data_IF_629267017244
#
_entry.id   IF_629267017244
#
_cell.length_a   1.000
_cell.length_b   1.000
_cell.length_c   1.000
_cell.angle_alpha   90.00
_cell.angle_beta   90.00
_cell.angle_gamma   90.00
#
_symmetry.space_group_name_H-M   'P 1'
#
loop_
_entity.id
_entity.type
_entity.pdbx_description
1 polymer ?
#
# COMPACT_ATOMS: atom_id res chain seq x y z
N UNK A 1 -0.67 -2.73 12.16
CA UNK A 1 -1.08 -2.51 10.73
C UNK A 1 -0.40 -1.41 10.94
N UNK A 2 1.16 -0.51 10.57
CA UNK A 2 1.58 0.20 10.50
C UNK A 2 1.52 1.02 8.88
N UNK A 3 0.77 2.21 8.65
CA UNK A 3 0.89 2.77 7.51
C UNK A 3 1.59 3.65 7.58
N UNK A 4 1.99 4.92 6.76
CA UNK A 4 2.62 5.78 7.01
C UNK A 4 2.47 6.59 5.64
N UNK A 5 1.86 7.73 5.35
CA UNK A 5 1.41 8.83 4.87
C UNK A 5 2.94 9.71 4.53
N UNK A 6 3.07 9.94 3.30
CA UNK A 6 4.01 11.32 2.74
C UNK A 6 3.89 11.86 1.38
N UNK A 7 5.01 12.50 0.96
CA UNK A 7 4.45 13.22 0.28
C UNK A 7 3.20 14.05 0.01
N UNK A 8 2.57 14.26 0.52
CA UNK A 8 1.14 14.87 0.53
C UNK A 8 1.53 16.16 -0.08
N UNK A 9 1.01 16.36 -1.09
CA UNK A 9 0.50 17.76 -2.48
C UNK A 9 -0.85 18.06 -2.61
N UNK A 10 -1.04 19.33 -2.35
CA UNK A 10 -2.31 20.24 -3.29
C UNK A 10 -2.21 20.55 -4.37
N UNK A 11 -2.48 20.23 -5.21
CA UNK A 11 -2.96 20.13 -6.74
C UNK A 11 -3.99 21.49 -6.93
N UNK A 12 -3.80 22.88 -7.36
CA UNK A 12 -4.21 23.53 -7.61
C UNK A 12 -4.50 23.39 -9.12
N UNK A 13 -5.23 23.24 -10.04
CA UNK A 13 -5.48 23.23 -11.50
C UNK A 13 -6.38 24.16 -12.28
N UNK A 14 -6.44 24.94 -13.18
CA UNK A 14 -7.01 25.77 -13.94
C UNK A 14 -7.17 25.53 -15.39
N UNK A 15 -8.43 25.02 -15.72
CA UNK A 15 -8.82 24.55 -16.99
C UNK A 15 -8.52 25.35 -18.26
N UNK A 16 -7.68 24.92 -19.20
CA UNK A 16 -7.04 23.54 -19.41
C UNK A 16 -6.47 22.84 -18.88
N UNK A 17 -6.59 21.70 -18.55
CA UNK A 17 -5.36 21.05 -17.32
C UNK A 17 -5.14 19.68 -18.49
N UNK A 18 -3.82 18.88 -17.87
CA UNK A 18 -3.99 17.55 -18.10
C UNK A 18 -3.15 17.46 -17.58
N UNK A 19 -2.83 15.59 -16.66
CA UNK A 19 -2.27 15.37 -15.81
C UNK A 19 -1.53 13.48 -15.92
N UNK A 20 -0.45 13.45 -16.67
CA UNK A 20 -0.24 11.41 -16.46
C UNK A 20 1.21 10.95 -15.66
N UNK A 21 0.20 10.05 -14.53
CA UNK A 21 1.34 9.69 -14.20
C UNK A 21 1.58 7.92 -14.69
N UNK A 22 2.52 8.23 -15.14
CA UNK A 22 3.02 6.53 -15.70
C UNK A 22 3.70 5.45 -14.88
N UNK A 23 3.18 4.29 -15.53
CA UNK A 23 3.91 2.97 -14.15
C UNK A 23 5.04 3.45 -14.18
N UNK A 24 5.86 3.52 -12.53
CA UNK A 24 7.50 4.02 -12.75
C UNK A 24 8.17 2.00 -11.72
N UNK A 25 7.43 1.60 -12.44
CA UNK A 25 8.47 0.52 -12.25
C UNK A 25 10.20 0.51 -12.31
N UNK A 26 10.23 1.79 -12.78
CA UNK A 26 12.39 2.02 -13.35
C UNK A 26 12.69 3.21 -12.89
N UNK A 27 11.65 4.36 -12.60
CA UNK A 27 12.54 4.98 -12.15
C UNK A 27 13.01 5.34 -10.90
N UNK A 28 14.42 5.49 -10.03
CA UNK A 28 14.73 6.04 -9.18
C UNK A 28 14.54 6.73 -8.01
N UNK A 29 14.45 5.62 -6.91
CA UNK A 29 14.27 6.21 -5.49
C UNK A 29 15.93 6.97 -5.29
N UNK A 30 15.50 8.48 -4.64
CA UNK A 30 15.91 9.47 -4.35
C UNK A 30 17.13 8.63 -3.49
N UNK A 31 18.59 8.96 -3.07
CA UNK A 31 19.53 8.46 -2.68
C UNK A 31 19.39 8.11 -1.18
N UNK A 32 18.01 8.95 -0.21
CA UNK A 32 17.62 8.95 0.73
C UNK A 32 16.21 7.71 1.15
N UNK A 33 15.90 7.60 0.03
CA UNK A 33 14.58 7.04 -0.31
C UNK A 33 15.41 5.60 -0.41
N UNK A 34 16.49 4.96 -0.64
CA UNK A 34 16.61 3.56 -0.44
C UNK A 34 16.49 2.12 -0.10
N UNK A 35 15.16 2.91 1.08
CA UNK A 35 14.81 1.55 1.77
C UNK A 35 13.87 1.06 1.44
N UNK A 36 13.21 1.37 0.43
CA UNK A 36 11.81 0.96 0.01
C UNK A 36 11.83 0.98 -1.58
N UNK A 37 11.29 -0.13 -1.39
CA UNK A 37 11.13 -1.06 -3.16
C UNK A 37 9.94 -0.55 -3.38
N UNK A 38 9.43 -0.21 -4.85
CA UNK A 38 8.32 0.15 -5.91
C UNK A 38 6.94 -0.48 -5.21
N UNK A 39 7.27 -1.89 -4.86
CA UNK A 39 6.20 -2.17 -4.98
C UNK A 39 5.63 -2.49 -3.29
N UNK A 40 5.96 -1.45 -2.35
CA UNK A 40 5.45 -1.46 -0.98
C UNK A 40 4.37 0.03 -0.71
N UNK A 41 4.19 0.56 -2.27
CA UNK A 41 4.20 2.10 -2.20
C UNK A 41 1.92 1.61 -2.60
N UNK A 42 1.61 2.57 -2.24
CA UNK A 42 0.19 3.32 -2.76
C UNK A 42 0.39 4.77 -2.76
N UNK A 43 -0.65 5.01 -3.87
CA UNK A 43 -0.86 6.49 -4.08
C UNK A 43 -2.21 6.93 -4.01
N UNK A 44 -2.75 7.43 -3.46
CA UNK A 44 -4.35 8.20 -3.37
C UNK A 44 -4.05 9.58 -3.67
N UNK A 45 -5.24 10.10 -4.42
CA UNK A 45 -6.04 11.51 -4.82
C UNK A 45 -7.34 11.54 -4.01
N UNK A 46 -7.96 12.61 -3.48
CA UNK A 46 -9.01 12.74 -3.14
C UNK A 46 -9.50 13.96 -4.32
N UNK A 47 -10.39 14.79 -4.26
CA UNK A 47 -10.88 15.73 -5.18
C UNK A 47 -12.14 16.82 -4.13
N UNK A 48 -10.99 17.86 -4.02
CA UNK A 48 -11.62 18.61 -2.89
C UNK A 48 -12.54 19.60 -3.35
N UNK A 49 -12.22 20.51 -4.67
CA UNK A 49 -12.88 21.42 -5.34
C UNK A 49 -12.98 20.77 -6.82
N UNK A 50 -14.35 21.42 -7.25
CA UNK A 50 -14.45 21.32 -8.98
C UNK A 50 -14.51 19.85 -9.41
N UNK A 51 -14.42 19.50 -10.91
CA UNK A 51 -15.07 18.28 -11.12
C UNK A 51 -13.83 18.03 -12.21
N UNK A 52 -13.03 16.90 -12.31
CA UNK A 52 -12.22 16.28 -13.30
C UNK A 52 -12.61 14.90 -14.01
N UNK A 53 -12.02 14.53 -14.78
CA UNK A 53 -11.64 12.70 -15.83
C UNK A 53 -11.07 12.34 -15.11
N UNK A 54 -10.75 10.88 -14.65
CA UNK A 54 -9.87 10.13 -14.04
C UNK A 54 -9.66 8.99 -15.18
N UNK A 55 -8.67 8.86 -16.12
CA UNK A 55 -8.58 7.50 -17.11
C UNK A 55 -7.63 6.64 -16.17
N UNK A 56 -8.11 5.28 -16.31
CA UNK A 56 -6.49 4.27 -16.01
C UNK A 56 -6.92 3.59 -16.65
N UNK A 57 -5.24 2.69 -16.55
CA UNK A 57 -5.12 1.67 -17.37
C UNK A 57 -5.85 0.42 -16.81
N UNK A 58 -6.42 -0.33 -18.18
CA UNK A 58 -7.28 -0.89 -17.91
C UNK A 58 -9.08 -1.19 -18.06
N UNK A 59 -9.25 0.01 -17.97
CA UNK A 59 -10.56 0.77 -18.07
C UNK A 59 -10.94 1.22 -19.10
N UNK A 60 -11.66 1.40 -19.89
CA UNK A 60 -11.98 1.71 -21.16
C UNK A 60 -12.67 3.00 -21.44
N UNK A 61 -13.37 3.35 -20.29
CA UNK A 61 -14.00 5.09 -20.10
C UNK A 61 -13.20 5.69 -19.37
N UNK A 62 -13.22 7.11 -19.93
CA UNK A 62 -12.98 8.36 -18.50
C UNK A 62 -14.06 8.13 -17.76
N UNK A 63 -13.60 8.02 -16.07
CA UNK A 63 -14.04 8.19 -14.88
C UNK A 63 -14.77 9.42 -14.56
N UNK A 64 -15.44 10.00 -14.66
CA UNK A 64 -16.25 11.23 -14.28
C UNK A 64 -15.81 11.72 -12.89
N UNK A 65 -14.72 12.77 -12.09
CA UNK A 65 -14.84 12.77 -10.63
C UNK A 65 -15.35 13.93 -10.19
N UNK A 66 -16.09 14.13 -8.97
CA UNK A 66 -16.46 15.57 -8.41
C UNK A 66 -16.16 15.75 -6.97
N UNK A 67 -16.28 16.83 -6.69
CA UNK A 67 -15.40 16.96 -5.30
C UNK A 67 -16.08 16.23 -4.03
N UNK A 68 -15.15 15.73 -3.26
CA UNK A 68 -15.32 14.47 -2.25
C UNK A 68 -15.31 12.88 -3.11
N UNK A 69 -14.79 13.17 -4.05
CA UNK A 69 -14.70 11.62 -4.74
C UNK A 69 -13.28 11.27 -4.52
N UNK A 70 -12.86 10.46 -4.07
CA UNK A 70 -11.22 9.58 -3.97
C UNK A 70 -11.08 8.16 -4.21
N UNK A 71 -9.68 8.19 -4.94
CA UNK A 71 -9.15 7.24 -5.52
C UNK A 71 -7.99 6.70 -4.77
N UNK A 72 -7.84 5.11 -4.61
CA UNK A 72 -6.55 4.56 -4.62
C UNK A 72 -5.93 3.78 -5.65
N UNK A 73 -4.41 4.06 -5.94
CA UNK A 73 -3.89 2.92 -6.59
C UNK A 73 -2.69 1.88 -6.13
N UNK A 74 -2.92 0.98 -6.61
CA UNK A 74 -1.93 0.38 -5.93
C UNK A 74 -0.97 -0.28 -6.87
N UNK A 75 0.42 -0.50 -6.73
CA UNK A 75 1.23 -0.97 -8.05
C UNK A 75 1.11 -0.78 -8.99
N UNK A 76 1.66 0.71 -9.39
CA UNK A 76 2.18 1.62 -10.65
C UNK A 76 1.36 1.49 -12.09
N UNK A 77 -0.05 1.32 -11.63
CA UNK A 77 -1.28 2.11 -12.31
C UNK A 77 -1.17 3.41 -12.98
N UNK A 78 -1.01 3.17 -14.32
CA UNK A 78 -1.02 4.25 -14.98
C UNK A 78 -2.18 4.98 -15.09
N UNK A 79 -2.25 6.42 -14.89
CA UNK A 79 -3.38 7.57 -14.79
C UNK A 79 -3.22 8.62 -15.56
N UNK A 80 -4.01 9.19 -16.22
CA UNK A 80 -4.56 10.80 -16.85
C UNK A 80 -5.60 11.19 -15.94
N UNK A 81 -5.14 12.41 -15.16
CA UNK A 81 -6.47 13.10 -14.58
C UNK A 81 -6.51 14.43 -15.76
N UNK A 82 -7.64 15.22 -15.93
CA UNK A 82 -7.98 16.10 -16.68
C UNK A 82 -9.15 16.51 -16.81
N UNK A 83 -9.56 18.13 -16.99
CA UNK A 83 -10.46 19.17 -16.74
C UNK A 83 -11.52 18.43 -17.88
N UNK A 84 -11.21 17.78 -19.27
CA UNK A 84 -12.01 17.08 -20.42
C UNK A 84 -11.20 16.11 -21.15
N UNK A 85 -12.58 15.04 -21.13
CA UNK A 85 -11.84 14.13 -21.64
C UNK A 85 -11.19 14.01 -23.37
N UNK A 86 -11.19 15.27 -23.64
CA UNK A 86 -10.60 15.81 -24.71
C UNK A 86 -9.03 16.49 -24.53
N UNK A 87 -8.81 17.09 -23.16
CA UNK A 87 -7.68 17.31 -22.92
C UNK A 87 -6.64 16.53 -22.99
N UNK A 88 -5.80 17.21 -23.92
CA UNK A 88 -4.36 16.31 -23.83
C UNK A 88 -3.48 16.82 -22.59
N UNK A 89 -3.21 15.20 -21.65
CA UNK A 89 -1.98 15.63 -20.76
C UNK A 89 -0.66 16.43 -21.24
N UNK A 90 -0.40 17.56 -20.45
CA UNK A 90 1.01 18.38 -21.15
C UNK A 90 1.75 17.69 -19.93
N UNK A 91 1.64 17.58 -18.49
CA UNK A 91 1.90 17.44 -17.51
C UNK A 91 2.40 16.28 -16.90
N UNK A 92 3.51 15.54 -16.33
CA UNK A 92 3.65 14.33 -15.24
C UNK A 92 3.46 14.65 -14.04
N UNK A 93 3.10 14.15 -13.01
CA UNK A 93 3.08 14.23 -11.44
C UNK A 93 4.36 14.77 -11.13
N UNK A 94 5.39 14.16 -11.45
CA UNK A 94 7.27 14.34 -11.53
C UNK A 94 7.22 15.86 -11.52
N UNK A 95 6.98 16.10 -12.86
CA UNK A 95 7.69 17.52 -13.04
C UNK A 95 6.22 18.80 -12.57
N UNK A 96 5.26 18.58 -12.15
CA UNK A 96 3.80 19.69 -10.94
C UNK A 96 5.23 19.40 -9.77
N UNK A 97 5.32 17.94 -9.34
CA UNK A 97 5.82 18.08 -7.98
C UNK A 97 7.19 18.92 -7.67
N UNK A 98 8.17 18.63 -9.07
CA UNK A 98 9.27 19.21 -8.59
C UNK A 98 8.79 20.86 -9.23
N UNK A 99 8.06 21.43 -8.89
CA UNK A 99 7.24 23.14 -9.72
C UNK A 99 6.82 23.37 -8.34
N UNK A 100 6.43 22.46 -7.63
CA UNK A 100 5.76 22.74 -6.28
C UNK A 100 6.34 23.72 -5.23
N UNK A 101 5.39 24.48 -4.60
CA UNK A 101 5.80 25.50 -3.90
C UNK A 101 5.60 25.06 -2.46
N UNK A 102 6.21 24.67 -2.13
CA UNK A 102 5.85 23.82 -0.27
C UNK A 102 5.46 22.65 -1.33
N UNK A 103 3.83 22.58 -0.37
CA UNK A 103 2.89 21.55 -0.54
C UNK A 103 2.22 21.82 -1.74
N UNK A 104 1.96 22.99 -2.28
CA UNK A 104 1.19 23.46 -3.69
C UNK A 104 1.86 23.00 -4.60
N UNK A 105 1.10 22.74 -5.51
CA UNK A 105 1.65 22.32 -7.09
C UNK A 105 0.68 23.62 -8.31
N UNK A 106 0.95 24.08 -9.32
CA UNK A 106 0.36 24.68 -9.62
C UNK A 106 0.17 24.70 -11.35
N UNK A 107 -0.83 24.34 -11.83
CA UNK A 107 -0.74 24.15 -13.09
C UNK A 107 -2.37 24.56 -13.79
N UNK A 108 -1.97 24.79 -15.23
CA UNK A 108 -3.13 24.79 -15.85
C UNK A 108 -3.35 25.88 -16.89
N UNK A 109 -4.69 27.04 -17.32
CA UNK A 109 -4.67 27.29 -18.34
C UNK A 109 -5.51 29.21 -17.45
N UNK A 110 -6.06 29.20 -16.63
CA UNK A 110 -6.76 29.85 -15.88
C UNK A 110 -8.53 30.02 -16.24
N UNK A 111 -8.70 28.54 -16.72
CA UNK A 111 -10.21 29.00 -16.78
C UNK A 111 -10.96 28.15 -15.21
N UNK A 112 -11.88 27.35 -15.26
CA UNK A 112 -12.45 26.85 -14.23
C UNK A 112 -11.36 26.46 -12.97
N UNK A 113 -11.75 26.24 -11.73
CA UNK A 113 -10.45 26.02 -10.89
C UNK A 113 -11.04 24.66 -10.43
N UNK A 114 -9.98 23.14 -10.00
CA UNK A 114 -10.01 22.03 -9.51
C UNK A 114 -8.93 21.80 -8.84
N UNK A 115 -9.45 21.52 -7.71
CA UNK A 115 -8.07 21.19 -6.27
C UNK A 115 -8.22 20.03 -6.30
N UNK A 116 -7.09 19.13 -5.71
CA UNK A 116 -7.00 17.75 -5.96
C UNK A 116 -5.67 17.90 -5.02
N UNK A 117 -6.28 16.99 -3.78
CA UNK A 117 -5.04 16.51 -2.53
C UNK A 117 -5.02 15.42 -2.83
N UNK A 118 -3.47 14.88 -2.87
CA UNK A 118 -2.80 13.72 -3.43
C UNK A 118 -1.40 13.57 -2.52
N UNK A 119 -1.21 11.91 -2.34
CA UNK A 119 -0.03 11.81 -1.89
C UNK A 119 0.28 9.79 -2.08
N UNK A 120 1.17 9.56 -0.90
CA UNK A 120 1.96 8.24 -1.24
C UNK A 120 1.73 7.65 0.47
N UNK A 121 1.47 6.38 -0.07
CA UNK A 121 1.26 5.51 1.30
C UNK A 121 2.39 4.49 1.21
N UNK A 122 3.41 4.63 2.17
CA UNK A 122 4.32 3.34 2.45
C UNK A 122 3.30 2.42 4.06
N UNK A 123 3.64 1.13 3.00
CA UNK A 123 3.75 0.14 4.49
C UNK A 123 4.89 -0.50 4.99
N UNK A 124 4.48 -1.02 6.36
CA UNK A 124 5.71 -1.89 6.63
C UNK A 124 5.72 -2.83 6.04
N UNK A 125 6.85 -3.22 5.04
CA UNK A 125 7.01 -4.51 4.84
C UNK A 125 7.06 -5.61 5.62
N UNK A 126 6.76 -6.01 6.88
CA UNK A 126 6.23 -6.57 8.07
C UNK A 126 5.22 -7.21 7.97
N UNK A 127 4.42 -5.82 8.08
CA UNK A 127 3.28 -6.29 8.77
C UNK A 127 1.93 -6.43 6.92
N UNK A 128 2.19 -6.03 5.73
CA UNK A 128 1.33 -5.54 5.03
C UNK A 128 1.80 -6.40 3.57
N UNK A 129 2.44 -6.75 3.58
CA UNK A 129 3.27 -7.40 1.95
C UNK A 129 2.22 -8.02 1.36
N UNK A 130 0.87 -8.88 2.47
CA UNK A 130 0.15 -9.50 1.67
C UNK A 130 -1.38 -8.78 1.58
N UNK A 131 -1.31 -7.22 1.94
CA UNK A 131 -1.91 -6.72 2.00
C UNK A 131 -1.69 -5.61 0.33
N UNK A 132 -0.34 -5.22 -0.03
CA UNK A 132 -0.68 -4.58 -1.28
C UNK A 132 -0.55 -5.54 -1.84
N UNK A 133 -0.21 -6.79 -2.20
CA UNK A 133 -0.11 -7.70 -3.25
C UNK A 133 -1.73 -8.22 -3.57
N UNK A 134 -2.72 -7.48 -2.58
CA UNK A 134 -4.06 -8.51 -2.50
C UNK A 134 -4.69 -7.11 -2.69
N UNK A 135 -4.40 -5.97 -2.77
CA UNK A 135 -5.50 -4.57 -2.77
C UNK A 135 -5.73 -4.49 -4.56
N UNK A 136 -6.79 -4.45 -5.40
CA UNK A 136 -7.20 -4.27 -6.22
C UNK A 136 -5.95 -2.59 -6.74
N UNK A 137 -5.95 -2.50 -8.15
CA UNK A 137 -4.54 -2.43 -8.45
C UNK A 137 -5.21 -0.58 -8.66
N UNK A 138 -6.49 -0.14 -8.73
CA UNK A 138 -7.22 0.84 -8.44
C UNK A 138 -9.00 0.67 -7.32
N UNK A 139 -9.29 1.52 -6.66
CA UNK A 139 -10.15 1.63 -5.87
C UNK A 139 -10.96 2.80 -6.02
N UNK A 140 -11.70 3.27 -6.38
CA UNK A 140 -12.70 4.08 -6.52
C UNK A 140 -14.11 3.99 -5.31
N UNK A 141 -14.23 5.43 -4.38
CA UNK A 141 -15.00 5.87 -3.93
C UNK A 141 -15.56 7.37 -4.56
N UNK A 142 -16.70 6.89 -4.55
CA UNK A 142 -17.58 8.02 -4.47
C UNK A 142 -17.97 9.11 -3.30
N UNK A 143 -18.40 10.25 -3.55
CA UNK A 143 -18.95 10.97 -2.48
C UNK A 143 -20.48 10.24 -2.17
N UNK A 144 -21.03 10.28 -2.91
CA UNK A 144 -22.49 9.62 -3.01
C UNK A 144 -22.72 8.36 -2.01
N UNK A 145 -21.06 7.18 -2.59
CA UNK A 145 -21.35 5.99 -1.82
C UNK A 145 -20.41 5.94 -0.93
N UNK A 146 -20.12 7.04 -0.31
CA UNK A 146 -19.51 7.36 1.34
C UNK A 146 -20.86 6.99 2.33
N UNK A 147 -21.08 6.16 2.39
CA UNK A 147 -22.00 6.26 3.61
C UNK A 147 -21.65 6.22 4.79
N UNK A 148 -20.79 6.52 5.35
CA UNK A 148 -20.16 7.26 6.17
C UNK A 148 -20.00 8.65 6.33
N UNK A 149 -20.40 9.13 7.24
CA UNK A 149 -20.02 10.43 7.60
C UNK A 149 -18.52 10.64 8.04
N UNK A 150 -18.15 9.86 9.06
CA UNK A 150 -16.59 9.71 8.87
C UNK A 150 -15.69 9.90 7.86
N UNK A 151 -15.61 8.97 6.77
CA UNK A 151 -15.48 9.39 5.38
C UNK A 151 -14.80 11.04 4.93
N UNK A 152 -16.44 11.20 4.61
CA UNK A 152 -16.17 12.93 4.22
C UNK A 152 -16.20 13.93 5.12
N UNK A 153 -16.14 13.32 6.71
CA UNK A 153 -15.61 14.25 7.49
C UNK A 153 -13.86 13.75 7.41
N UNK A 154 -13.52 13.29 7.02
CA UNK A 154 -11.91 13.10 7.06
C UNK A 154 -11.52 13.64 6.24
N UNK A 155 -11.67 13.49 4.84
CA UNK A 155 -11.88 14.13 3.63
C UNK A 155 -11.80 15.84 3.67
N UNK A 156 -12.39 16.48 4.47
CA UNK A 156 -12.84 17.88 4.72
C UNK A 156 -11.55 18.01 5.57
N UNK A 157 -11.31 17.47 6.55
CA UNK A 157 -10.28 17.57 7.56
C UNK A 157 -9.13 17.66 7.21
N UNK A 158 -8.62 16.82 6.16
CA UNK A 158 -7.15 16.74 5.11
C UNK A 158 -7.44 17.91 4.44
N UNK A 159 -8.33 18.10 3.14
CA UNK A 159 -8.27 19.56 2.56
C UNK A 159 -7.80 20.60 4.14
N UNK A 160 -8.36 20.97 4.57
CA UNK A 160 -8.96 22.08 5.16
C UNK A 160 -7.02 21.65 6.01
N UNK A 161 -6.34 20.68 6.52
CA UNK A 161 -5.43 21.44 7.06
C UNK A 161 -4.07 21.16 5.61
N UNK A 162 -4.58 20.79 4.32
CA UNK A 162 -3.50 21.73 3.66
C UNK A 162 -3.67 22.40 3.20
N UNK A 163 -5.11 23.38 3.18
CA UNK A 163 -5.30 24.91 2.93
C UNK A 163 -4.37 25.52 4.01
N UNK A 164 -4.45 25.37 5.41
CA UNK A 164 -4.34 26.25 6.64
C UNK A 164 -2.88 26.53 6.78
N UNK A 165 -2.07 25.64 6.00
CA UNK A 165 -0.59 25.37 6.51
C UNK A 165 -0.23 25.62 7.72
N UNK A 166 -0.48 25.43 8.74
CA UNK A 166 -0.76 26.07 10.28
C UNK A 166 0.69 24.96 10.82
N UNK A 167 1.20 25.69 11.48
CA UNK A 167 2.51 24.67 12.37
C UNK A 167 1.96 23.18 12.76
N UNK A 168 2.40 22.36 12.27
CA UNK A 168 1.89 20.55 12.68
C UNK A 168 1.18 20.41 11.28
N UNK A 169 0.52 21.59 10.84
CA UNK A 169 -0.20 20.74 9.78
C UNK A 169 -0.04 19.51 8.79
N UNK A 170 1.20 19.57 8.72
CA UNK A 170 1.78 18.31 7.93
C UNK A 170 1.77 16.92 8.10
N UNK A 171 2.19 17.13 9.53
CA UNK A 171 1.68 15.56 11.12
C UNK A 171 0.34 15.04 10.95
N UNK A 172 -0.51 16.11 11.26
CA UNK A 172 -2.04 16.02 11.12
C UNK A 172 -2.83 15.50 9.48
N UNK A 173 -2.05 15.88 8.76
CA UNK A 173 -2.80 15.90 7.35
C UNK A 173 -2.43 14.32 7.31
N UNK A 174 -0.70 13.90 7.42
CA UNK A 174 0.13 12.83 7.18
C UNK A 174 -0.91 11.61 8.32
N UNK A 175 -1.38 11.37 9.30
CA UNK A 175 -2.45 11.20 10.46
C UNK A 175 -4.17 10.58 9.84
N UNK A 176 -4.14 12.13 9.04
CA UNK A 176 -5.57 11.55 8.15
C UNK A 176 -5.47 11.10 7.18
N UNK A 177 -4.66 11.11 6.14
CA UNK A 177 -4.08 10.24 4.84
C UNK A 177 -4.48 9.30 5.81
N UNK A 178 -3.64 8.58 6.50
CA UNK A 178 -3.25 6.84 7.13
C UNK A 178 -4.98 6.73 7.50
N UNK A 179 -5.55 7.20 8.34
CA UNK A 179 -7.04 6.99 8.91
C UNK A 179 -8.09 7.31 7.18
N UNK A 180 -8.12 7.99 6.12
CA UNK A 180 -8.72 7.76 4.82
C UNK A 180 -8.21 7.09 4.17
N UNK A 181 -7.32 6.25 4.36
CA UNK A 181 -6.91 4.83 3.48
C UNK A 181 -7.55 3.81 4.18
N UNK A 182 -7.59 3.30 5.60
CA UNK A 182 -8.24 2.25 6.13
C UNK A 182 -9.95 2.87 6.17
N UNK A 183 -10.41 3.64 6.02
CA UNK A 183 -11.82 3.80 5.74
C UNK A 183 -12.27 3.63 4.15
N UNK A 184 -11.37 4.07 3.42
CA UNK A 184 -11.42 4.00 1.50
C UNK A 184 -11.53 1.87 2.02
N UNK A 185 -10.69 1.17 2.64
CA UNK A 185 -10.57 -0.20 2.43
C UNK A 185 -11.60 -0.66 2.77
N UNK A 186 -12.28 -0.22 4.49
CA UNK A 186 -13.47 -0.41 4.91
C UNK A 186 -14.90 -0.39 4.26
N UNK A 187 -14.50 1.18 3.40
CA UNK A 187 -16.26 1.19 2.53
C UNK A 187 -16.18 -0.03 1.34
N UNK A 188 -14.74 -0.23 0.72
CA UNK A 188 -14.60 -0.87 -0.92
C UNK A 188 -15.03 -2.42 0.06
N UNK A 189 -14.49 -2.85 0.66
CA UNK A 189 -14.57 -4.01 1.84
C UNK A 189 -15.95 -4.14 1.72
N UNK A 190 -17.34 -3.53 2.22
CA UNK A 190 -18.60 -3.15 2.54
C UNK A 190 -19.39 -3.09 1.58
N UNK A 191 -18.71 -3.09 0.81
CA UNK A 191 -19.74 -2.15 -0.98
C UNK A 191 -19.48 -3.63 -1.74
N UNK A 192 -18.49 -4.54 -2.06
CA UNK A 192 -17.92 -5.34 -2.92
C UNK A 192 -19.20 -6.11 -3.14
N UNK A 193 -19.30 -6.78 -4.05
CA UNK A 193 -20.00 -8.18 -4.16
C UNK A 193 -19.17 -9.55 -4.14
N UNK A 194 -19.96 -10.34 -3.11
CA UNK A 194 -19.19 -12.03 -2.99
C UNK A 194 -18.15 -12.35 -3.31
N UNK A 195 -17.46 -12.36 -4.26
CA UNK A 195 -16.28 -12.22 -4.82
C UNK A 195 -15.13 -11.82 -4.10
N UNK A 196 -15.27 -10.61 -3.35
CA UNK A 196 -14.06 -10.30 -2.46
C UNK A 196 -13.77 -11.22 -1.18
N UNK A 197 -14.01 -12.01 -1.04
CA UNK A 197 -13.18 -13.24 -0.96
C UNK A 197 -12.15 -13.03 -0.93
N UNK A 198 -11.17 -12.73 0.28
CA UNK A 198 -9.90 -12.84 0.52
C UNK A 198 -8.76 -12.24 1.70
N UNK A 199 -8.16 -12.05 1.47
CA UNK A 199 -7.54 -11.50 3.00
C UNK A 199 -7.92 -9.82 3.39
N UNK A 200 -8.19 -8.77 3.05
CA UNK A 200 -8.72 -7.69 3.09
C UNK A 200 -9.87 -8.24 4.17
N UNK A 201 -10.83 -8.75 4.02
CA UNK A 201 -11.69 -9.40 4.76
C UNK A 201 -11.39 -10.14 5.92
N UNK A 202 -10.47 -10.84 5.56
CA UNK A 202 -10.38 -11.77 6.73
C UNK A 202 -10.11 -10.80 8.38
N UNK A 203 -8.95 -9.79 7.49
CA UNK A 203 -8.64 -8.56 8.86
C UNK A 203 -9.68 -8.03 9.26
N UNK A 204 -10.70 -7.67 8.49
CA UNK A 204 -11.31 -6.90 9.16
C UNK A 204 -12.56 -7.75 9.64
N UNK A 205 -12.47 -9.16 9.57
CA UNK A 205 -13.39 -10.39 10.71
C UNK A 205 -12.99 -10.05 11.70
N UNK A 206 -13.54 -9.92 12.81
CA UNK A 206 -13.16 -9.51 14.26
C UNK A 206 -12.61 -11.02 14.55
N UNK A 207 -13.04 -12.07 13.91
CA UNK A 207 -12.28 -13.37 14.80
C UNK A 207 -10.99 -14.01 13.82
N UNK A 208 -11.30 -13.76 12.35
CA UNK A 208 -9.85 -14.01 11.36
C UNK A 208 -8.89 -12.84 12.02
N UNK A 209 -9.72 -11.93 12.09
CA UNK A 209 -8.45 -10.77 12.38
C UNK A 209 -7.70 -10.83 13.64
N UNK A 210 -8.14 -11.27 14.64
CA UNK A 210 -7.91 -11.60 15.97
C UNK A 210 -6.75 -12.26 16.00
N UNK A 211 -7.14 -13.40 15.01
CA UNK A 211 -5.93 -14.94 14.85
C UNK A 211 -4.91 -14.17 14.34
N UNK A 212 -5.02 -13.15 12.72
CA UNK A 212 -4.09 -12.65 12.65
C UNK A 212 -3.07 -12.06 12.78
N UNK A 213 -3.66 -10.97 13.83
CA UNK A 213 -2.91 -10.14 14.57
C UNK A 213 -1.78 -10.75 15.67
N UNK A 214 -2.77 -12.09 16.28
CA UNK A 214 -2.09 -12.58 16.95
C UNK A 214 -0.67 -13.46 16.58
N UNK A 215 -0.56 -14.25 15.39
CA UNK A 215 0.40 -14.73 14.38
C UNK A 215 1.49 -13.80 14.21
N UNK A 216 0.64 -11.98 13.63
CA UNK A 216 2.10 -11.12 12.86
C UNK A 216 2.51 -10.50 14.58
N UNK A 217 2.25 -10.88 15.89
CA UNK A 217 2.64 -10.20 16.74
C UNK A 217 3.74 -10.87 17.58
N UNK A 218 3.23 -12.04 17.42
CA UNK A 218 3.78 -13.43 18.28
C UNK A 218 4.39 -14.18 16.76
N UNK A 219 5.64 -13.82 16.26
CA UNK A 219 5.90 -14.81 14.75
C UNK A 219 6.56 -16.29 15.67
N UNK A 220 7.54 -15.89 16.27
CA UNK A 220 7.82 -17.41 17.17
C UNK A 220 7.47 -18.05 18.16
N UNK A 221 5.87 -17.59 18.04
CA UNK A 221 5.13 -19.21 18.95
C UNK A 221 4.78 -19.85 18.14
N UNK A 222 4.69 -21.30 19.05
CA UNK A 222 4.32 -22.76 18.14
C UNK A 222 2.83 -23.01 18.01
N UNK A 223 2.29 -22.07 17.26
CA UNK A 223 0.64 -22.21 16.80
C UNK A 223 0.36 -23.34 16.20
N UNK A 224 -0.48 -23.53 17.14
CA UNK A 224 -1.15 -24.93 16.26
C UNK A 224 -2.86 -24.62 15.96
N UNK A 225 -3.69 -25.27 14.89
CA UNK A 225 -5.20 -24.60 14.85
C UNK A 225 -5.76 -24.55 15.72
N UNK A 226 -5.51 -25.06 17.21
CA UNK A 226 -6.45 -25.22 18.53
C UNK A 226 -5.80 -23.68 18.97
N UNK A 227 -4.96 -23.46 19.01
CA UNK A 227 -4.25 -22.16 19.75
C UNK A 227 -4.66 -20.70 19.28
N UNK A 228 -4.87 -21.00 17.75
CA UNK A 228 -5.73 -19.82 16.62
C UNK A 228 -6.77 -19.75 16.89
N UNK A 229 -7.81 -21.35 17.11
CA UNK A 229 -9.06 -21.01 17.10
C UNK A 229 -9.49 -20.32 18.51
N UNK A 230 -8.60 -20.76 19.80
CA UNK A 230 -9.02 -19.89 21.18
C UNK A 230 -8.71 -18.51 20.71
N UNK A 231 -7.38 -18.19 19.96
CA UNK A 231 -7.43 -16.40 19.89
C UNK A 231 -8.10 -15.55 19.22
N UNK A 232 -9.14 -16.12 18.41
CA UNK A 232 -10.25 -16.35 17.36
C UNK A 232 -11.19 -16.22 18.20
N UNK A 233 -11.44 -17.03 19.62
CA UNK A 233 -13.12 -17.29 20.22
C UNK A 233 -13.68 -18.37 19.02
N UNK A 234 -13.17 -19.10 18.51
CA UNK A 234 -14.13 -19.73 18.09
C UNK A 234 -13.28 -21.65 17.63
N UNK A 235 -14.57 -22.20 17.83
CA UNK A 235 -13.93 -23.48 17.57
C UNK A 235 -12.87 -23.83 16.60
N UNK A 236 -12.32 -25.36 16.53
CA UNK A 236 -11.14 -25.22 15.28
C UNK A 236 -11.74 -26.09 14.30
N UNK A 237 -12.43 -26.84 14.04
CA UNK A 237 -13.56 -27.01 13.05
C UNK A 237 -14.37 -25.52 11.96
N UNK A 238 -14.64 -24.84 12.64
CA UNK A 238 -15.38 -23.60 12.63
C UNK A 238 -14.05 -22.44 11.95
N UNK A 239 -13.22 -22.91 12.78
CA UNK A 239 -12.05 -21.43 12.56
C UNK A 239 -11.37 -21.70 11.46
N UNK A 240 -10.85 -23.30 11.12
CA UNK A 240 -10.41 -23.99 10.11
C UNK A 240 -10.74 -23.46 8.49
N UNK A 241 -11.97 -23.58 8.66
CA UNK A 241 -13.26 -23.80 7.69
C UNK A 241 -13.43 -21.93 7.11
N UNK A 242 -13.60 -20.88 8.24
CA UNK A 242 -13.76 -19.76 7.98
C UNK A 242 -12.52 -19.16 7.59
N UNK A 243 -11.10 -19.72 8.10
CA UNK A 243 -9.42 -18.76 7.82
C UNK A 243 -9.58 -19.45 6.05
N UNK A 244 -9.92 -21.15 6.09
CA UNK A 244 -9.68 -21.57 4.48
C UNK A 244 -10.39 -20.89 3.70
N UNK A 245 -11.69 -20.20 3.53
CA UNK A 245 -12.30 -19.57 2.63
C UNK A 245 -12.22 -18.02 2.81
N UNK A 246 -11.63 -17.62 3.70
CA UNK A 246 -11.54 -16.32 3.54
C UNK A 246 -9.78 -15.73 2.95
N UNK A 247 -9.42 -16.62 3.01
CA UNK A 247 -7.90 -16.45 2.91
C UNK A 247 -7.18 -17.84 1.80
N UNK A 248 -7.87 -18.47 0.99
CA UNK A 248 -7.71 -19.33 0.35
C UNK A 248 -6.28 -20.57 0.80
N UNK A 249 -6.19 -20.66 1.80
CA UNK A 249 -4.90 -21.17 2.52
C UNK A 249 -5.42 -22.24 4.15
N UNK A 250 -4.67 -22.84 4.50
CA UNK A 250 -5.03 -23.33 5.86
C UNK A 250 -4.01 -22.34 6.83
N UNK A 251 -4.55 -22.33 8.38
CA UNK A 251 -3.93 -21.55 9.11
C UNK A 251 -2.76 -21.65 9.29
N UNK A 252 -2.01 -22.96 9.23
CA UNK A 252 -0.44 -23.15 9.24
C UNK A 252 0.02 -23.01 7.92
N UNK A 253 -0.32 -22.86 6.69
CA UNK A 253 0.38 -22.49 5.93
C UNK A 253 0.66 -21.04 5.83
N UNK A 254 -0.40 -20.10 6.11
CA UNK A 254 -0.38 -18.75 6.83
C UNK A 254 0.82 -18.33 7.37
N UNK A 255 0.76 -19.19 8.57
CA UNK A 255 1.98 -18.85 9.57
C UNK A 255 3.38 -19.38 9.49
N UNK A 256 3.33 -20.50 8.38
CA UNK A 256 4.58 -20.77 7.52
C UNK A 256 5.37 -19.42 6.57
N UNK A 257 4.04 -19.08 6.15
CA UNK A 257 4.32 -18.02 5.09
C UNK A 257 5.11 -16.85 5.56
N UNK A 258 4.17 -16.50 6.40
CA UNK A 258 4.52 -15.26 7.42
C UNK A 258 5.64 -15.06 8.47
N UNK A 259 6.11 -16.77 8.55
CA UNK A 259 7.38 -16.62 9.19
C UNK A 259 8.71 -16.40 7.88
N UNK A 260 8.31 -16.74 7.22
CA UNK A 260 9.26 -16.69 5.62
C UNK A 260 9.46 -15.52 5.44
N UNK A 261 8.50 -14.81 5.60
CA UNK A 261 8.46 -13.63 5.21
C UNK A 261 9.30 -12.14 6.10
N UNK A 262 9.15 -12.86 7.32
CA UNK A 262 9.93 -12.06 8.38
C UNK A 262 11.42 -12.64 8.42
N UNK A 263 11.65 -13.67 7.97
CA UNK A 263 12.92 -14.48 7.94
C UNK A 263 13.85 -13.47 6.83
N UNK A 264 12.94 -13.12 5.73
CA UNK A 264 13.40 -12.27 4.99
C UNK A 264 13.81 -11.24 4.82
N UNK A 265 13.18 -10.32 5.99
CA UNK A 265 13.34 -9.01 6.18
C UNK A 265 14.85 -9.20 7.17
N UNK A 266 14.84 -10.15 8.07
CA UNK A 266 15.87 -10.14 8.76
C UNK A 266 17.30 -10.68 8.25
N UNK A 267 16.85 -11.25 7.64
CA UNK A 267 18.49 -11.33 6.33
C UNK A 267 18.94 -10.66 5.63
N UNK A 268 17.77 -9.87 4.96
CA UNK A 268 18.43 -8.75 4.36
C UNK A 268 18.76 -7.33 5.49
N UNK A 269 18.75 -7.18 6.37
CA UNK A 269 19.31 -6.21 7.49
C UNK A 269 20.68 -6.98 7.73
N UNK A 270 21.22 -8.07 7.44
CA UNK A 270 22.65 -9.02 7.71
C UNK A 270 23.27 -8.53 9.10
N UNK A 271 22.48 -7.89 10.08
CA UNK A 271 22.92 -7.89 11.35
C UNK A 271 23.07 -9.34 12.26
N UNK A 272 21.96 -10.48 11.74
CA UNK A 272 21.84 -11.78 12.47
C UNK A 272 22.70 -12.96 11.44
N UNK A 273 22.87 -13.98 12.24
CA UNK A 273 23.70 -15.24 11.63
C UNK A 273 22.01 -16.03 11.41
N UNK A 274 22.18 -17.12 10.43
CA UNK A 274 21.04 -17.71 9.69
C UNK A 274 20.74 -18.89 11.58
N UNK A 275 21.33 -18.71 12.30
CA UNK A 275 20.58 -19.88 13.09
C UNK A 275 19.79 -18.83 13.71
N UNK A 276 20.44 -17.77 13.89
CA UNK A 276 19.63 -16.29 14.97
C UNK A 276 18.42 -16.32 14.10
N UNK A 277 18.30 -16.27 12.89
CA UNK A 277 17.22 -15.87 12.48
C UNK A 277 15.88 -17.02 12.32
N UNK A 278 16.67 -18.29 12.54
CA UNK A 278 15.86 -19.55 12.49
C UNK A 278 14.82 -19.30 13.66
N UNK A 279 15.68 -19.22 14.68
CA UNK A 279 14.97 -19.31 16.17
C UNK A 279 14.09 -17.86 15.88
N UNK A 280 14.29 -16.91 15.80
CA UNK A 280 13.43 -15.67 16.16
C UNK A 280 12.05 -16.04 15.16
N UNK A 281 12.08 -16.75 13.94
CA UNK A 281 10.67 -16.76 13.14
C UNK A 281 10.36 -18.12 14.03
N UNK A 282 10.86 -18.69 14.86
CA UNK A 282 10.08 -19.90 15.56
C UNK A 282 10.56 -20.92 15.38
N UNK A 283 11.88 -21.74 14.50
CA UNK A 283 12.54 -23.11 13.93
C UNK A 283 13.31 -23.61 15.11
N UNK A 284 13.30 -24.42 15.32
CA UNK A 284 13.93 -25.39 16.16
C UNK A 284 15.51 -25.48 15.71
N UNK A 285 15.42 -25.82 14.74
CA UNK A 285 16.45 -26.62 13.90
C UNK A 285 16.83 -25.49 12.32
N UNK A 286 17.86 -25.66 11.91
CA UNK A 286 18.35 -24.46 11.19
C UNK A 286 18.05 -26.00 9.80
N UNK A 287 18.17 -26.86 10.06
CA UNK A 287 17.80 -27.79 8.84
C UNK A 287 15.78 -27.59 8.48
N UNK A 288 15.22 -27.80 9.24
CA UNK A 288 13.56 -27.22 9.64
C UNK A 288 13.23 -26.09 8.60
N UNK A 289 14.08 -24.84 8.90
CA UNK A 289 13.94 -23.32 8.62
C UNK A 289 14.16 -23.37 7.03
N UNK A 290 15.55 -24.23 6.66
CA UNK A 290 16.10 -24.09 5.59
C UNK A 290 15.01 -24.81 4.28
N UNK A 291 14.54 -25.83 4.99
CA UNK A 291 13.70 -26.79 3.99
C UNK A 291 12.37 -26.10 3.76
N UNK A 292 11.84 -25.46 4.78
CA UNK A 292 10.66 -24.25 4.73
C UNK A 292 10.67 -23.01 3.83
N UNK A 293 12.52 -22.35 4.04
CA UNK A 293 12.30 -21.27 3.40
C UNK A 293 12.87 -21.67 2.09
N UNK A 294 13.32 -23.03 1.49
CA UNK A 294 13.36 -23.60 0.13
C UNK A 294 11.94 -23.91 -0.43
N UNK A 295 11.32 -24.42 0.25
CA UNK A 295 9.84 -24.76 0.05
C UNK A 295 8.66 -23.20 -0.45
N UNK A 296 8.98 -22.32 0.24
CA UNK A 296 8.12 -21.17 0.24
C UNK A 296 8.97 -19.80 -0.72
N UNK A 297 9.85 -19.83 -0.69
CA UNK A 297 11.11 -18.58 -1.06
C UNK A 297 11.33 -19.00 -2.32
N UNK A 298 11.48 -20.56 -2.85
CA UNK A 298 11.89 -21.28 -4.33
C UNK A 298 13.33 -21.18 -4.12
N UNK A 299 13.84 -21.07 -3.17
CA UNK A 299 15.47 -20.42 -3.07
C UNK A 299 16.29 -20.97 -1.97
N UNK A 300 17.63 -21.60 -1.42
CA UNK A 300 18.10 -21.58 -0.05
C UNK A 300 18.73 -20.15 0.54
N UNK A 301 17.98 -20.07 1.80
CA UNK A 301 18.20 -19.11 2.43
C UNK A 301 20.12 -18.53 2.35
N UNK A 302 21.13 -18.84 2.00
CA UNK A 302 22.23 -18.96 1.91
C UNK A 302 22.49 -18.24 0.04
N UNK A 303 21.26 -18.98 -0.39
CA UNK A 303 21.43 -18.28 -2.08
C UNK A 303 20.58 -17.30 -2.48
N UNK A 304 19.61 -16.98 -1.48
CA UNK A 304 19.01 -15.98 -1.46
C UNK A 304 19.76 -14.20 -0.89
N UNK A 305 20.63 -14.94 0.35
CA UNK A 305 21.26 -13.53 0.60
C UNK A 305 22.69 -13.24 -0.52
N UNK A 306 23.07 -14.14 -1.35
CA UNK A 306 24.22 -14.07 -2.67
C UNK A 306 23.36 -13.83 -3.81
N UNK A 307 22.49 -13.81 -4.14
CA UNK A 307 21.79 -13.78 -5.21
C UNK A 307 21.39 -11.94 -4.49
N UNK A 308 20.85 -11.09 -3.63
CA UNK A 308 20.94 -10.00 -3.10
C UNK A 308 22.32 -9.83 -3.53
N UNK A 309 23.69 -10.08 -3.15
CA UNK A 309 24.60 -9.67 -3.07
C UNK A 309 25.48 -9.12 -4.38
N UNK A 310 24.97 -10.21 -5.64
CA UNK A 310 25.70 -9.87 -6.65
C UNK A 310 24.64 -8.87 -7.22
N UNK A 311 23.46 -8.63 -7.49
CA UNK A 311 22.34 -7.28 -7.31
C UNK A 311 23.15 -6.35 -7.12
N UNK A 312 23.49 -6.18 -5.74
CA UNK A 312 24.00 -4.88 -5.68
C UNK A 312 25.44 -4.57 -5.80
N UNK A 313 26.34 -5.59 -6.35
CA UNK A 313 27.50 -5.18 -6.66
C UNK A 313 27.85 -4.81 -8.13
N UNK A 314 26.75 -5.44 -8.99
CA UNK A 314 25.90 -5.10 -10.41
C UNK A 314 25.77 -3.35 -10.72
N UNK A 315 25.00 -2.98 -9.70
CA UNK A 315 24.99 -1.34 -9.86
C UNK A 315 25.91 -0.83 -9.31
N UNK A 316 27.04 -1.12 -8.61
CA UNK A 316 28.37 -0.38 -8.05
C UNK A 316 28.84 -0.64 -9.13
N UNK A 317 29.30 -1.74 -10.13
CA UNK A 317 30.00 -1.49 -10.62
C UNK A 317 29.72 -0.76 -11.96
N UNK A 318 28.25 -0.55 -12.56
CA UNK A 318 28.03 0.53 -13.57
C UNK A 318 28.17 1.81 -13.17
N UNK A 319 28.06 2.29 -11.76
CA UNK A 319 28.37 3.88 -11.52
C UNK A 319 29.68 3.99 -11.77
N UNK A 320 30.70 3.12 -11.59
CA UNK A 320 32.09 3.47 -11.40
C UNK A 320 32.62 3.83 -13.31
N UNK A 321 32.16 2.87 -13.72
CA UNK A 321 32.20 3.18 -15.89
C UNK A 321 31.30 4.31 -15.87
N UNK A 322 30.64 5.10 -15.21
CA UNK A 322 29.92 6.52 -15.56
C UNK A 322 30.48 7.68 -15.16
N UNK A 323 31.86 7.80 -14.57
CA UNK A 323 32.67 8.74 -14.38
C UNK A 323 34.07 8.66 -15.20
#
# INVERSE_FOLDING_TARGET
MHVTAFGLHRLEATAPWGIKQENQIEERVTPSDKKMSPPDLAHFAMLSRGNCWLSVEGIAEPIPLTGGDCFLLAKGTSIVLRDSPRTRPRWSFREIGAKANGNVALCGGGGAPTTIVCGSLSFDRASLRPITQLLPNFILMKADQARTLALHTTVQALASEMEEQAPGSEVVASRLAEVLFIQVLRAHIASGPERNKGWLRAIFDPQIGAALSAIHDRVNTPWTVESLAEAAGMSRSAFAARFKELLGQTPLEYVTEWRMQKAIQLLERRDKKLPEVARLVGYESDAAFSKAFKRVVRANPGEYLRRGLKDQKSTEADHDQSR
#
